data_IF_805552989073
#
_entry.id   IF_805552989073
#
_cell.length_a   1.000
_cell.length_b   1.000
_cell.length_c   1.000
_cell.angle_alpha   90.00
_cell.angle_beta   90.00
_cell.angle_gamma   90.00
#
_symmetry.space_group_name_H-M   'P 1'
#
loop_
_entity.id
_entity.type
_entity.pdbx_description
1 polymer ?
#
# COMPACT_ATOMS: atom_id res chain seq x y z
N UNK A 1 2.11 18.64 -5.44
CA UNK A 1 2.32 17.15 -4.36
C UNK A 1 1.43 16.49 -4.64
N UNK A 2 1.43 15.45 -4.91
CA UNK A 2 0.48 14.21 -5.30
C UNK A 2 0.91 13.40 -4.56
N UNK A 3 -0.96 12.85 -3.64
CA UNK A 3 -1.02 11.82 -2.68
C UNK A 3 -0.89 10.75 -3.17
N UNK A 4 -0.31 9.72 -3.16
CA UNK A 4 0.16 8.15 -3.62
C UNK A 4 -0.37 7.38 -2.81
N UNK A 5 -0.99 7.48 -1.13
CA UNK A 5 -1.63 6.66 -0.04
C UNK A 5 -2.46 6.83 0.52
N UNK A 6 -3.37 7.88 -0.01
CA UNK A 6 -4.64 7.78 0.45
C UNK A 6 -5.87 6.49 0.54
N UNK A 7 -6.29 6.89 2.06
CA UNK A 7 -7.42 5.65 1.78
C UNK A 7 -8.67 6.07 1.93
N UNK A 8 -9.43 5.39 0.82
CA UNK A 8 -10.71 5.26 0.70
C UNK A 8 -11.80 4.32 1.98
N UNK A 9 -12.99 4.99 2.15
CA UNK A 9 -13.81 3.85 3.20
C UNK A 9 -14.07 2.45 2.48
N UNK A 10 -13.08 1.77 1.21
CA UNK A 10 -13.01 0.62 1.12
C UNK A 10 -11.64 -0.43 1.48
N UNK A 11 -11.20 0.70 2.09
CA UNK A 11 -10.36 -0.09 3.18
C UNK A 11 -10.70 -0.13 4.60
N UNK A 12 -11.71 -0.99 4.82
CA UNK A 12 -12.52 -1.27 5.85
C UNK A 12 -11.69 -1.39 7.45
N UNK A 13 -12.53 0.12 8.13
CA UNK A 13 -11.71 0.50 9.52
C UNK A 13 -10.50 1.43 9.11
N UNK A 14 -9.95 1.94 8.12
CA UNK A 14 -8.89 2.78 7.94
C UNK A 14 -8.90 3.85 7.07
N UNK A 15 -10.26 3.95 6.29
CA UNK A 15 -10.55 5.41 5.70
C UNK A 15 -12.12 5.16 5.97
N UNK A 16 -12.60 6.69 6.21
CA UNK A 16 -13.60 7.28 6.22
C UNK A 16 -14.85 7.71 5.19
N UNK A 17 -14.18 7.85 4.19
CA UNK A 17 -14.73 8.65 2.98
C UNK A 17 -14.71 7.82 1.84
N UNK A 18 -16.11 7.84 1.12
CA UNK A 18 -16.06 7.14 0.34
C UNK A 18 -14.83 7.67 -1.50
N UNK A 19 -14.39 6.95 -2.25
CA UNK A 19 -13.73 7.70 -3.30
C UNK A 19 -14.00 9.10 -3.98
N UNK A 20 -15.32 9.07 -4.45
CA UNK A 20 -15.77 10.18 -4.71
C UNK A 20 -15.71 11.48 -3.74
N UNK A 21 -16.41 11.38 -2.52
CA UNK A 21 -15.61 12.48 -1.50
C UNK A 21 -14.30 12.46 -1.43
N UNK A 22 -13.38 11.72 -1.25
CA UNK A 22 -12.09 11.63 -1.01
C UNK A 22 -11.30 12.71 -1.99
N UNK A 23 -11.78 12.14 -3.81
CA UNK A 23 -11.58 12.91 -4.58
C UNK A 23 -12.10 14.57 -4.82
N UNK A 24 -13.34 15.05 -4.38
CA UNK A 24 -13.63 15.98 -4.40
C UNK A 24 -13.06 16.87 -3.15
N UNK A 25 -12.35 16.17 -1.95
CA UNK A 25 -11.72 17.04 -0.82
C UNK A 25 -10.16 16.87 -0.91
N UNK A 26 -9.79 16.08 -2.09
CA UNK A 26 -8.54 16.48 -2.48
C UNK A 26 -8.33 17.39 -3.22
N UNK A 27 -8.74 17.17 -4.35
CA UNK A 27 -9.43 18.62 -5.41
C UNK A 27 -9.71 19.76 -4.97
N UNK A 28 -10.17 19.84 -3.86
CA UNK A 28 -10.42 21.46 -3.25
C UNK A 28 -9.16 21.63 -2.27
N UNK A 29 -8.42 20.38 -1.59
CA UNK A 29 -7.40 21.07 -0.77
C UNK A 29 -6.38 21.32 -2.43
N UNK A 30 -6.27 21.20 -3.41
CA UNK A 30 -5.68 21.90 -4.49
C UNK A 30 -4.68 21.04 -5.09
N UNK A 31 -5.01 19.79 -4.97
CA UNK A 31 -3.95 18.59 -5.63
C UNK A 31 -4.89 18.46 -6.91
N UNK A 32 -4.49 18.22 -8.02
CA UNK A 32 -4.78 17.45 -9.52
C UNK A 32 -4.81 15.99 -9.71
N UNK A 33 -3.91 15.41 -8.76
CA UNK A 33 -4.05 14.05 -9.05
C UNK A 33 -4.03 12.84 -7.94
N UNK A 34 -4.43 12.04 -7.65
CA UNK A 34 -3.89 10.86 -6.74
C UNK A 34 -3.68 9.72 -6.99
N UNK A 35 -3.67 8.91 -5.75
CA UNK A 35 -3.91 7.40 -5.43
C UNK A 35 -4.43 7.14 -4.62
N UNK A 36 -5.62 5.86 -4.26
CA UNK A 36 -6.40 5.25 -3.54
C UNK A 36 -6.31 3.74 -3.40
N UNK A 37 -5.25 3.37 -2.98
CA UNK A 37 -4.85 1.82 -2.99
C UNK A 37 -5.46 1.11 -2.01
N UNK A 38 -6.58 0.48 -2.23
CA UNK A 38 -7.65 -0.42 -1.39
C UNK A 38 -6.58 -1.82 -1.52
N UNK A 39 -7.12 -1.99 0.46
CA UNK A 39 -6.21 -2.87 0.64
C UNK A 39 -6.85 -4.27 -0.52
N UNK A 40 -5.95 -5.51 -1.17
CA UNK A 40 -6.51 -6.51 -1.75
C UNK A 40 -7.44 -6.31 -2.96
N UNK A 41 -7.45 -5.38 -3.30
CA UNK A 41 -8.58 -5.16 -4.14
C UNK A 41 -8.20 -3.71 -5.27
N UNK A 42 -9.27 -3.58 -5.96
CA UNK A 42 -9.53 -2.60 -6.85
C UNK A 42 -10.89 -2.06 -6.74
N UNK A 43 -11.29 -2.51 -5.48
CA UNK A 43 -12.83 -1.88 -4.91
C UNK A 43 -13.25 -0.74 -5.13
N UNK A 44 -12.78 0.47 -5.16
CA UNK A 44 -12.99 1.54 -4.96
C UNK A 44 -12.81 2.52 -6.56
N UNK A 45 -11.70 1.75 -7.26
CA UNK A 45 -10.78 2.33 -8.14
C UNK A 45 -12.00 2.70 -9.42
N UNK A 46 -13.12 2.26 -9.63
CA UNK A 46 -14.06 2.76 -10.56
C UNK A 46 -15.09 3.85 -10.23
N UNK A 47 -15.21 3.91 -9.21
CA UNK A 47 -15.89 5.08 -8.70
C UNK A 47 -15.18 6.28 -8.30
N UNK A 48 -13.38 5.93 -7.73
CA UNK A 48 -12.41 7.23 -8.05
C UNK A 48 -12.06 8.03 -9.51
N UNK A 49 -11.85 6.80 -10.71
CA UNK A 49 -11.84 7.22 -11.99
C UNK A 49 -13.29 8.10 -12.17
N UNK A 50 -14.46 7.96 -11.61
CA UNK A 50 -15.57 8.27 -12.66
C UNK A 50 -15.43 9.94 -11.97
N UNK A 51 -15.31 9.40 -10.42
CA UNK A 51 -15.08 11.20 -10.18
C UNK A 51 -14.10 12.18 -10.71
N UNK A 52 -13.15 11.85 -10.80
CA UNK A 52 -11.94 12.21 -11.19
C UNK A 52 -11.74 12.76 -12.76
N UNK A 53 -13.15 12.12 -13.53
CA UNK A 53 -13.15 12.16 -14.97
C UNK A 53 -14.17 13.69 -14.93
N UNK A 54 -15.03 13.92 -13.48
CA UNK A 54 -16.15 15.03 -13.48
C UNK A 54 -15.34 16.18 -12.72
N UNK A 55 -14.07 16.06 -12.53
CA UNK A 55 -13.36 17.09 -12.03
C UNK A 55 -12.03 17.67 -12.22
N UNK A 56 -11.87 16.66 -13.92
CA UNK A 56 -10.33 17.30 -14.28
C UNK A 56 -9.31 16.72 -12.96
N UNK A 57 -9.43 15.83 -12.39
CA UNK A 57 -8.40 15.05 -11.82
C UNK A 57 -7.60 13.65 -12.52
N UNK A 58 -6.74 13.51 -11.98
CA UNK A 58 -5.87 12.05 -12.87
C UNK A 58 -6.18 11.18 -11.51
N UNK A 59 -7.12 10.56 -11.58
CA UNK A 59 -6.80 9.06 -10.90
C UNK A 59 -5.82 7.99 -10.98
N UNK A 60 -4.93 7.61 -10.43
CA UNK A 60 -4.06 6.65 -10.61
C UNK A 60 -4.42 5.46 -10.06
N UNK A 61 -4.25 4.31 -10.62
CA UNK A 61 -5.38 3.05 -10.26
C UNK A 61 -3.95 2.47 -9.70
N UNK A 62 -4.58 1.67 -8.09
CA UNK A 62 -3.39 1.27 -7.63
C UNK A 62 -4.33 0.47 -6.57
N UNK A 63 -3.49 -0.85 -5.98
CA UNK A 63 -3.45 -1.38 -4.84
C UNK A 63 -2.64 -1.45 -4.03
N UNK A 64 -3.08 -1.59 -1.98
CA UNK A 64 -1.91 -1.77 -1.42
C UNK A 64 -2.44 -3.79 -1.00
N UNK A 65 -1.39 -4.36 -1.19
CA UNK A 65 -0.71 -5.67 -1.19
C UNK A 65 -0.81 -6.29 -0.10
N UNK A 66 -0.97 -7.22 0.45
CA UNK A 66 -0.65 -7.85 1.89
C UNK A 66 0.57 -8.81 1.54
N UNK A 67 1.79 -8.53 1.55
CA UNK A 67 2.88 -9.57 1.37
C UNK A 67 2.73 -10.59 2.62
N UNK A 68 3.12 -11.82 1.85
CA UNK A 68 3.49 -12.94 3.49
C UNK A 68 4.92 -14.04 2.64
N UNK A 69 4.77 -15.11 3.41
CA UNK A 69 5.76 -16.16 3.04
C UNK A 69 5.35 -16.71 3.32
N UNK A 70 5.15 -17.98 2.56
CA UNK A 70 4.55 -19.40 1.90
C UNK A 70 2.85 -19.28 2.10
N UNK A 71 2.67 -20.22 1.65
CA UNK A 71 0.90 -20.56 0.90
C UNK A 71 0.17 -20.60 2.61
N UNK A 72 0.55 -20.73 3.43
CA UNK A 72 -0.44 -21.10 4.49
C UNK A 72 -0.32 -19.85 5.55
N UNK A 73 -0.85 -18.78 5.64
CA UNK A 73 -0.26 -16.93 6.22
C UNK A 73 -1.43 -17.32 7.22
N UNK A 74 -0.59 -17.37 8.29
CA UNK A 74 -0.99 -16.69 10.00
C UNK A 74 -0.47 -15.80 10.34
N UNK A 75 -1.56 -15.29 10.84
CA UNK A 75 -0.49 -13.63 11.85
C UNK A 75 0.11 -14.19 13.03
N UNK A 76 -0.39 -15.53 12.99
CA UNK A 76 0.67 -16.22 14.15
C UNK A 76 2.17 -16.26 13.76
N UNK A 77 2.08 -17.21 12.86
CA UNK A 77 3.51 -17.73 11.98
C UNK A 77 4.40 -16.87 11.76
N UNK A 78 4.67 -15.50 11.70
CA UNK A 78 5.47 -14.71 11.70
C UNK A 78 5.74 -14.70 10.32
N UNK A 79 4.87 -15.27 9.30
CA UNK A 79 5.45 -15.21 8.05
C UNK A 79 4.28 -13.92 7.37
N UNK A 80 3.90 -12.80 7.70
CA UNK A 80 3.35 -11.56 7.32
C UNK A 80 4.34 -10.57 7.32
N UNK A 81 4.69 -10.23 5.90
CA UNK A 81 5.53 -9.08 5.56
C UNK A 81 5.12 -7.50 5.19
N UNK A 82 3.63 -7.46 5.35
CA UNK A 82 3.22 -5.80 5.63
C UNK A 82 2.44 -5.79 4.06
N UNK A 83 2.21 -4.46 4.14
CA UNK A 83 1.01 -4.15 3.21
C UNK A 83 2.35 -3.41 2.24
N UNK A 84 2.28 -3.31 1.05
CA UNK A 84 2.88 -3.11 -0.20
C UNK A 84 1.67 -2.19 -1.43
N UNK A 85 1.99 -0.66 -1.37
CA UNK A 85 1.30 0.34 -2.51
C UNK A 85 1.74 -0.14 -3.69
N UNK A 86 1.27 -0.53 -4.60
CA UNK A 86 1.60 -0.67 -5.73
C UNK A 86 0.99 0.41 -6.56
N UNK A 87 1.21 1.37 -7.83
CA UNK A 87 0.65 1.77 -8.48
C UNK A 87 1.29 1.52 -9.96
N UNK A 88 0.06 1.32 -10.54
CA UNK A 88 -0.18 0.99 -12.22
C UNK A 88 0.31 2.23 -12.87
N UNK A 89 1.28 1.64 -13.55
CA UNK A 89 2.04 2.47 -14.42
C UNK A 89 1.58 3.01 -15.98
N UNK A 90 0.82 1.66 -16.27
CA UNK A 90 0.22 1.07 -17.68
C UNK A 90 -0.65 0.13 -17.86
N UNK A 91 -1.08 -0.29 -19.01
CA UNK A 91 -1.92 -1.29 -19.72
C UNK A 91 -1.61 -2.42 -18.76
N UNK A 92 0.02 -2.94 -19.12
CA UNK A 92 0.03 -4.03 -18.62
C UNK A 92 0.68 -4.43 -17.27
N UNK A 93 0.94 -3.04 -16.45
CA UNK A 93 0.54 -2.64 -14.91
C UNK A 93 -1.23 -3.43 -14.69
N UNK A 94 -1.55 -2.31 -15.28
CA UNK A 94 -2.60 -3.16 -14.66
C UNK A 94 -3.50 -4.18 -15.00
N UNK A 95 -3.53 -5.24 -15.86
CA UNK A 95 -3.71 -6.07 -16.44
C UNK A 95 -2.39 -7.31 -15.52
N UNK A 96 -1.43 -7.14 -14.74
CA UNK A 96 -0.65 -8.01 -14.31
C UNK A 96 -1.22 -7.60 -12.34
N UNK A 97 -1.59 -6.47 -12.24
CA UNK A 97 -2.65 -6.31 -10.79
C UNK A 97 -3.70 -7.31 -10.75
N UNK A 98 -4.26 -6.70 -12.14
CA UNK A 98 -5.55 -7.79 -11.80
C UNK A 98 -5.33 -9.50 -11.56
N UNK A 99 -4.88 -9.71 -12.32
CA UNK A 99 -4.47 -11.25 -12.48
C UNK A 99 -3.13 -11.64 -11.26
N UNK A 100 -2.65 -10.89 -10.14
CA UNK A 100 -1.99 -10.91 -9.13
C UNK A 100 -3.19 -11.05 -7.77
N UNK A 101 -4.35 -10.14 -8.15
CA UNK A 101 -5.15 -9.93 -6.86
C UNK A 101 -6.14 -10.99 -6.73
N UNK A 102 -5.99 -11.50 -8.66
CA UNK A 102 -7.53 -12.96 -8.32
C UNK A 102 -6.67 -14.12 -8.04
N UNK A 103 -5.49 -14.24 -8.14
CA UNK A 103 -4.60 -15.28 -8.63
C UNK A 103 -4.80 -15.68 -6.10
N UNK A 104 -4.46 -14.45 -5.76
CA UNK A 104 -4.71 -14.04 -4.01
C UNK A 104 -6.06 -14.89 -4.00
N UNK A 105 -7.30 -14.31 -4.06
CA UNK A 105 -8.49 -14.38 -3.89
C UNK A 105 -8.43 -15.68 -4.08
N UNK A 106 -8.40 -15.98 -5.15
CA UNK A 106 -8.92 -17.62 -5.49
C UNK A 106 -8.26 -18.68 -4.34
N UNK A 107 -6.69 -18.25 -4.33
CA UNK A 107 -6.53 -19.33 -3.20
C UNK A 107 -7.38 -19.10 -2.05
N UNK A 108 -7.81 -18.33 -1.60
CA UNK A 108 -8.76 -17.85 -0.25
C UNK A 108 -9.48 -18.55 -0.52
N UNK A 109 -10.45 -19.48 -0.24
CA UNK A 109 -11.28 -20.06 -0.20
C UNK A 109 -12.35 -19.57 0.81
N UNK A 110 -13.80 -18.46 0.28
CA UNK A 110 -14.19 -17.46 1.48
C UNK A 110 -15.20 -18.92 2.49
N UNK A 111 -14.99 -20.14 1.98
CA UNK A 111 -15.72 -21.01 2.88
C UNK A 111 -15.01 -22.27 3.55
N UNK A 112 -13.90 -21.97 3.16
CA UNK A 112 -12.91 -23.52 3.70
C UNK A 112 -12.33 -23.22 5.17
N UNK A 113 -13.01 -22.49 5.75
CA UNK A 113 -12.66 -22.09 7.45
C UNK A 113 -13.65 -20.33 7.67
N UNK A 114 -13.70 -20.69 9.51
CA UNK A 114 -14.30 -19.61 9.98
C UNK A 114 -13.51 -18.03 9.36
N UNK A 115 -14.36 -17.16 9.49
CA UNK A 115 -14.24 -15.47 8.78
C UNK A 115 -12.65 -15.40 9.44
N UNK A 116 -12.26 -14.00 8.63
CA UNK A 116 -10.81 -13.50 9.06
C UNK A 116 -10.69 -13.88 10.41
N UNK A 117 -10.11 -15.09 11.00
CA UNK A 117 -11.24 -15.64 11.96
C UNK A 117 -10.29 -15.94 12.85
N UNK A 118 -10.24 -17.02 14.01
CA UNK A 118 -9.18 -17.97 14.78
C UNK A 118 -7.77 -18.09 14.07
N UNK A 119 -7.57 -17.78 12.56
CA UNK A 119 -6.38 -18.65 11.91
C UNK A 119 -5.59 -17.47 11.84
N UNK A 120 -6.49 -16.48 11.28
CA UNK A 120 -6.22 -15.13 10.95
C UNK A 120 -5.56 -14.70 9.43
N UNK A 121 -6.15 -15.84 8.74
CA UNK A 121 -5.29 -16.28 7.80
C UNK A 121 -6.04 -15.03 6.82
N UNK A 122 -5.06 -14.07 5.42
CA UNK A 122 -6.10 -13.35 4.80
C UNK A 122 -5.52 -13.58 3.37
N UNK A 123 -5.84 -13.02 2.17
CA UNK A 123 -5.49 -13.10 0.79
C UNK A 123 -4.24 -12.32 0.55
N UNK A 124 -3.15 -13.05 0.63
CA UNK A 124 -1.48 -12.16 0.22
C UNK A 124 -0.97 -12.93 -0.86
N UNK A 125 -0.19 -11.70 -1.17
CA UNK A 125 0.79 -12.34 -2.20
C UNK A 125 2.21 -12.90 -1.86
N UNK A 126 2.74 -13.77 -2.86
CA UNK A 126 4.04 -14.35 -2.11
C UNK A 126 4.96 -13.27 -2.92
N UNK A 127 6.60 -13.06 -2.84
CA UNK A 127 7.51 -11.94 -3.39
C UNK A 127 7.42 -12.60 -4.65
N UNK A 128 7.65 -13.71 -5.30
CA UNK A 128 7.91 -14.23 -6.06
C UNK A 128 6.61 -14.22 -7.37
N UNK A 129 5.50 -14.65 -6.89
CA UNK A 129 4.22 -14.11 -7.82
C UNK A 129 4.36 -12.58 -7.97
N UNK A 130 4.29 -12.12 -7.06
CA UNK A 130 4.82 -10.40 -7.37
C UNK A 130 5.88 -10.01 -8.47
N UNK A 131 6.98 -10.98 -8.33
CA UNK A 131 8.20 -10.75 -8.96
C UNK A 131 7.61 -11.01 -10.67
N UNK A 132 6.43 -12.18 -10.87
CA UNK A 132 6.25 -12.40 -12.36
C UNK A 132 5.15 -11.29 -12.89
N UNK A 133 4.36 -10.76 -11.83
CA UNK A 133 3.61 -9.95 -12.15
C UNK A 133 4.50 -7.99 -12.07
N UNK A 134 5.36 -7.97 -12.00
CA UNK A 134 6.03 -6.73 -11.72
C UNK A 134 5.99 -5.79 -12.60
N UNK A 135 5.81 -5.95 -13.89
CA UNK A 135 5.50 -5.33 -15.36
C UNK A 135 4.50 -4.40 -15.17
N UNK A 136 5.12 -2.83 -15.47
CA UNK A 136 4.24 -1.71 -15.47
C UNK A 136 3.48 -1.54 -14.06
N UNK A 137 4.16 -2.01 -12.98
CA UNK A 137 3.75 -1.40 -11.78
C UNK A 137 5.06 -0.98 -10.84
N UNK A 138 4.73 0.30 -9.74
CA UNK A 138 5.88 1.07 -9.45
C UNK A 138 5.05 0.86 -7.96
N UNK A 139 5.89 0.41 -7.38
CA UNK A 139 6.19 -0.03 -5.72
C UNK A 139 6.52 1.60 -4.43
N UNK A 140 5.38 1.35 -4.10
CA UNK A 140 6.06 2.39 -2.70
C UNK A 140 6.26 1.47 -1.19
N UNK A 141 7.66 1.69 -0.63
CA UNK A 141 7.60 0.62 0.85
C UNK A 141 6.74 0.27 1.90
N UNK A 142 5.58 1.31 1.43
CA UNK A 142 4.38 1.87 2.49
C UNK A 142 4.90 1.85 3.63
N UNK A 143 3.92 2.40 4.75
CA UNK A 143 4.21 3.30 6.19
C UNK A 143 4.19 2.36 7.02
N UNK A 144 3.43 2.75 8.36
CA UNK A 144 3.93 1.67 9.45
C UNK A 144 3.54 0.34 9.38
N UNK A 145 2.65 -0.01 8.21
CA UNK A 145 2.37 -1.43 7.83
C UNK A 145 3.10 -2.29 7.28
N UNK A 146 3.91 -1.26 6.42
CA UNK A 146 5.08 -1.66 5.42
C UNK A 146 5.90 -2.71 5.96
N UNK A 147 6.49 -3.33 4.72
CA UNK A 147 7.33 -4.45 4.96
C UNK A 147 8.60 -3.96 5.89
N UNK A 148 9.32 -2.53 5.17
CA UNK A 148 10.54 -1.65 6.53
C UNK A 148 10.08 -1.59 7.56
N UNK A 149 8.73 -0.79 7.64
CA UNK A 149 7.94 -0.53 9.19
C UNK A 149 8.39 -1.96 10.33
N UNK A 150 7.84 -2.60 9.86
CA UNK A 150 7.64 -4.00 10.17
C UNK A 150 8.88 -4.98 10.89
N UNK A 151 9.56 -4.69 9.46
CA UNK A 151 10.87 -5.18 10.11
C UNK A 151 12.21 -4.77 10.72
N UNK A 152 11.87 -3.33 10.56
CA UNK A 152 12.35 -2.40 11.46
C UNK A 152 11.89 -2.62 13.15
N UNK A 153 10.36 -2.56 13.30
CA UNK A 153 10.53 -2.75 14.60
C UNK A 153 10.17 -4.33 15.41
N UNK A 154 10.66 -5.36 14.73
CA UNK A 154 10.98 -6.88 14.80
C UNK A 154 12.62 -6.79 15.19
N UNK A 155 13.18 -6.08 14.13
CA UNK A 155 15.40 -6.18 14.86
C UNK A 155 15.70 -5.09 14.06
N UNK A 156 15.38 -3.66 13.73
CA UNK A 156 16.10 -2.82 13.67
C UNK A 156 16.56 -2.48 12.16
N UNK A 157 17.25 -1.74 12.15
CA UNK A 157 18.14 -1.75 10.51
C UNK A 157 18.50 -2.71 9.36
N UNK A 158 19.48 -3.82 10.18
CA UNK A 158 19.73 -4.59 9.72
C UNK A 158 18.41 -5.60 8.59
N UNK A 159 17.31 -5.97 9.29
CA UNK A 159 16.26 -6.18 8.78
C UNK A 159 15.53 -5.60 8.12
N UNK A 160 15.47 -4.01 8.04
CA UNK A 160 14.89 -3.19 7.72
C UNK A 160 15.26 -2.89 6.39
N UNK A 161 16.82 -3.49 5.96
CA UNK A 161 17.51 -3.53 4.63
C UNK A 161 17.48 -4.53 3.98
N UNK A 162 17.41 -5.97 5.06
CA UNK A 162 17.10 -6.83 3.98
C UNK A 162 15.81 -7.18 2.86
N UNK A 163 14.29 -6.63 3.60
CA UNK A 163 13.50 -6.33 3.46
C UNK A 163 13.68 -5.64 2.28
N UNK A 164 13.99 -4.19 2.42
CA UNK A 164 14.19 -3.54 1.05
C UNK A 164 15.02 -4.68 0.00
N UNK A 165 16.35 -5.37 0.25
CA UNK A 165 16.90 -5.63 -0.70
C UNK A 165 15.89 -6.97 -1.33
N UNK A 166 15.08 -7.29 -0.33
CA UNK A 166 14.17 -8.33 -1.23
C UNK A 166 13.01 -7.94 -1.89
N UNK A 167 12.53 -6.48 -1.94
CA UNK A 167 12.12 -5.46 -2.75
C UNK A 167 12.74 -5.39 -4.22
N UNK A 168 13.95 -4.91 -4.15
CA UNK A 168 14.99 -4.91 -4.98
C UNK A 168 15.52 -5.90 -5.92
N UNK A 169 15.12 -7.06 -5.27
CA UNK A 169 14.88 -8.40 -6.35
C UNK A 169 13.47 -8.21 -7.26
N UNK A 170 12.20 -7.55 -7.16
CA UNK A 170 11.04 -7.64 -7.78
C UNK A 170 11.09 -6.23 -8.76
N UNK A 171 11.18 -5.10 -8.19
CA UNK A 171 11.32 -4.10 -8.99
C UNK A 171 12.58 -3.54 -9.08
N UNK A 172 12.93 -2.72 -10.22
CA UNK A 172 14.21 -1.86 -10.82
C UNK A 172 14.09 -0.79 -9.81
N UNK A 173 15.51 0.31 -9.68
CA UNK A 173 15.32 1.29 -8.48
C UNK A 173 14.58 2.11 -9.48
N UNK A 174 14.18 2.25 -10.62
CA UNK A 174 13.48 3.27 -10.79
C UNK A 174 11.76 3.28 -10.92
N UNK A 175 11.22 1.99 -9.96
CA UNK A 175 10.23 1.66 -10.10
C UNK A 175 9.77 1.20 -8.13
N UNK A 176 10.80 1.27 -7.68
CA UNK A 176 10.89 1.15 -5.93
C UNK A 176 11.11 2.28 -5.22
N UNK A 177 9.85 2.76 -4.68
CA UNK A 177 10.52 3.98 -3.78
C UNK A 177 10.16 3.59 -2.66
N UNK A 178 11.28 4.36 -1.86
CA UNK A 178 11.50 4.61 -0.11
C UNK A 178 9.88 5.85 0.32
N UNK A 179 9.34 5.33 0.95
CA UNK A 179 8.07 6.09 1.55
C UNK A 179 8.44 6.57 2.71
N UNK A 180 7.82 7.92 2.86
CA UNK A 180 8.09 8.70 4.42
C UNK A 180 6.94 9.52 4.58
N UNK A 181 6.04 9.39 5.50
CA UNK A 181 5.46 9.79 6.07
C UNK A 181 5.75 10.57 7.25
N UNK A 182 4.72 11.46 7.81
CA UNK A 182 5.26 12.70 9.15
C UNK A 182 4.34 12.78 9.84
N UNK A 183 3.99 12.00 10.82
CA UNK A 183 2.18 11.99 11.85
C UNK A 183 2.92 12.97 12.98
N UNK A 184 3.86 13.15 12.86
CA UNK A 184 4.80 13.71 14.47
C UNK A 184 4.35 12.72 15.41
N UNK A 185 4.79 11.28 15.08
CA UNK A 185 4.14 10.53 16.27
C UNK A 185 5.60 9.84 17.18
N UNK A 186 5.66 9.33 18.02
CA UNK A 186 6.65 9.10 18.78
C UNK A 186 7.85 8.14 18.60
N UNK A 187 8.97 8.35 17.78
CA UNK A 187 10.00 7.63 17.66
C UNK A 187 10.08 7.64 15.50
N UNK A 188 8.71 7.86 15.02
CA UNK A 188 8.78 8.63 14.01
C UNK A 188 9.90 9.27 13.31
N UNK A 189 10.62 10.24 13.80
CA UNK A 189 12.06 10.72 13.58
C UNK A 189 13.20 10.03 13.19
N UNK A 190 13.23 8.87 13.89
CA UNK A 190 14.24 8.10 14.19
C UNK A 190 13.97 7.18 13.21
N UNK A 191 13.25 6.70 12.94
CA UNK A 191 12.77 5.44 11.65
C UNK A 191 12.79 6.25 10.42
N UNK A 192 11.91 7.39 10.40
CA UNK A 192 12.39 8.63 8.81
C UNK A 192 14.06 8.19 8.83
N UNK A 193 14.77 8.47 9.68
CA UNK A 193 16.25 9.52 9.62
C UNK A 193 16.94 7.73 8.83
N UNK A 194 16.34 6.73 9.50
CA UNK A 194 17.08 5.38 8.86
C UNK A 194 16.51 4.98 7.52
N UNK A 195 15.24 5.21 7.38
CA UNK A 195 14.76 5.58 5.70
C UNK A 195 15.40 5.87 4.58
N UNK A 196 15.76 7.38 4.99
CA UNK A 196 16.53 8.07 4.34
C UNK A 196 18.09 7.94 4.68
N UNK A 197 18.96 7.47 5.23
CA UNK A 197 20.02 6.68 5.12
C UNK A 197 19.85 5.90 4.64
N UNK A 198 19.13 5.02 4.11
CA UNK A 198 18.96 3.34 3.74
C UNK A 198 18.83 3.69 2.41
N UNK A 199 17.68 4.60 1.65
CA UNK A 199 17.42 5.18 0.35
C UNK A 199 18.53 5.60 -0.02
N UNK A 200 19.49 6.94 0.75
CA UNK A 200 20.66 7.10 -0.50
C UNK A 200 21.92 6.43 -0.51
N UNK A 201 22.13 5.17 0.87
CA UNK A 201 22.83 4.30 0.43
C UNK A 201 22.27 3.11 -0.73
N UNK A 202 21.53 2.39 -0.89
CA UNK A 202 21.03 2.30 -1.91
C UNK A 202 20.95 2.59 -2.86
N UNK A 203 21.05 4.33 -3.23
CA UNK A 203 20.57 4.57 -4.48
C UNK A 203 18.76 4.70 -5.08
N UNK A 204 18.08 4.69 -4.28
CA UNK A 204 16.42 4.59 -4.23
C UNK A 204 15.95 5.98 -4.21
N UNK A 205 14.85 6.32 -4.85
CA UNK A 205 14.04 7.69 -5.15
C UNK A 205 13.21 7.67 -3.27
N UNK A 206 13.33 8.61 -2.61
CA UNK A 206 12.51 8.89 -2.15
C UNK A 206 11.19 9.73 -2.36
N UNK A 207 10.38 8.86 -1.84
CA UNK A 207 8.93 9.77 -1.96
C UNK A 207 8.03 10.07 -0.72
N UNK A 208 7.47 11.24 -0.34
CA UNK A 208 6.65 11.80 0.49
C UNK A 208 5.17 11.30 0.40
N UNK A 209 4.36 10.59 1.07
CA UNK A 209 3.22 10.76 0.90
C UNK A 209 2.26 11.10 2.62
N UNK A 210 1.25 11.25 2.87
CA UNK A 210 0.43 11.92 4.43
C UNK A 210 -0.18 10.75 4.63
N UNK A 211 -0.56 9.62 3.38
CA UNK A 211 -1.53 8.62 4.17
C UNK A 211 -3.30 9.55 4.46
N UNK A 212 -4.10 10.25 4.06
CA UNK A 212 -5.36 10.35 4.76
C UNK A 212 -5.90 9.38 4.47
N UNK A 213 -6.52 9.56 5.89
CA UNK A 213 -7.67 8.50 6.17
C UNK A 213 -9.06 9.11 6.26
N UNK A 214 -9.19 11.10 6.39
CA UNK A 214 -10.43 11.31 6.47
C UNK A 214 -9.57 12.76 5.81
N UNK A 215 -10.90 13.59 5.58
CA UNK A 215 -10.62 14.52 5.80
C UNK A 215 -10.55 16.26 6.72
N UNK A 216 -11.03 15.59 7.43
CA UNK A 216 -11.46 16.62 8.67
C UNK A 216 -11.75 16.21 10.41
N UNK A 217 -10.75 17.01 11.24
CA UNK A 217 -11.14 16.36 12.57
C UNK A 217 -12.31 15.73 12.82
N UNK A 218 -13.35 16.28 12.05
CA UNK A 218 -14.56 15.28 12.33
C UNK A 218 -14.69 13.94 12.32
N UNK A 219 -13.79 13.64 11.11
CA UNK A 219 -13.58 12.63 10.22
C UNK A 219 -13.18 11.33 11.34
N UNK A 220 -12.12 11.69 12.12
CA UNK A 220 -11.21 11.02 12.93
C UNK A 220 -11.87 10.43 13.91
N UNK A 221 -13.19 10.65 14.67
CA UNK A 221 -14.41 10.40 15.57
C UNK A 221 -15.06 9.04 14.96
N UNK A 222 -14.52 8.77 13.39
CA UNK A 222 -15.20 7.51 13.37
C UNK A 222 -14.33 6.08 12.98
N UNK A 223 -13.41 6.57 12.94
CA UNK A 223 -11.80 6.00 12.67
C UNK A 223 -11.38 5.24 14.05
N UNK A 224 -11.85 6.28 15.50
CA UNK A 224 -11.04 5.85 16.28
C UNK A 224 -12.35 4.59 17.69
#
# INVERSE_FOLDING_TARGET
>A
YVELHARSAFNFLRGVLPPKRMTEELHAAGLNAAALPDRNGLYGAPDFQFAAETMDFQAIVSAELTLARGLEHTWATGDYLGHLPLLVENRTGYQNLCRLLTRMHLRWRKNSGPLPDESGAYPAAELDELAAHSEGLMALTGDQEGPLALAWRAAGAPAMERALDALGKVFPKDRLFVEIQRHCLRGERHYNRALVELAEHKGLPLIATNGPAYASSNGRAVLD
#
